data_IF_486709076650
#
_entry.id   IF_486709076650
#
_cell.length_a   1.000
_cell.length_b   1.000
_cell.length_c   1.000
_cell.angle_alpha   90.00
_cell.angle_beta   90.00
_cell.angle_gamma   90.00
#
_symmetry.space_group_name_H-M   'P 1'
#
loop_
_entity.id
_entity.type
_entity.pdbx_description
1 polymer ?
#
# COMPACT_ATOMS: atom_id res chain seq x y z
N UNK A 1 8.48 -28.36 -22.37
CA UNK A 1 8.29 -27.50 -22.02
C UNK A 1 8.00 -27.68 -21.58
N UNK A 2 7.66 -27.38 -21.64
CA UNK A 2 7.77 -26.90 -21.70
C UNK A 2 7.56 -26.34 -20.98
N UNK A 3 7.73 -27.16 -21.36
CA UNK A 3 7.58 -26.35 -20.65
C UNK A 3 7.26 -25.55 -20.10
N UNK A 4 7.29 -26.39 -20.47
CA UNK A 4 7.18 -25.28 -20.44
C UNK A 4 6.70 -25.24 -19.66
N UNK A 5 6.80 -25.34 -20.02
CA UNK A 5 7.15 -24.85 -19.24
C UNK A 5 6.98 -24.59 -19.07
N UNK A 6 7.33 -25.41 -18.59
CA UNK A 6 8.07 -24.34 -18.08
C UNK A 6 7.46 -23.80 -18.05
N UNK A 7 8.34 -24.06 -18.35
CA UNK A 7 8.84 -23.54 -18.26
C UNK A 7 9.10 -22.75 -18.48
N UNK A 8 10.12 -22.79 -19.60
CA UNK A 8 9.58 -21.50 -19.65
C UNK A 8 9.75 -20.51 -18.30
N UNK A 9 9.55 -20.95 -17.63
CA UNK A 9 8.69 -20.29 -16.51
C UNK A 9 9.93 -20.42 -15.33
N UNK A 10 11.03 -20.95 -15.49
CA UNK A 10 11.44 -20.64 -14.46
C UNK A 10 12.47 -19.78 -13.99
N UNK A 11 12.36 -18.94 -14.73
CA UNK A 11 13.57 -17.31 -14.31
C UNK A 11 12.18 -16.51 -13.76
N UNK A 12 10.69 -17.06 -13.72
CA UNK A 12 9.86 -16.69 -13.26
C UNK A 12 9.43 -16.54 -12.44
N UNK A 13 9.70 -17.65 -11.92
CA UNK A 13 9.78 -18.26 -10.44
C UNK A 13 10.62 -17.58 -9.65
N UNK A 14 11.44 -17.29 -9.61
CA UNK A 14 12.69 -16.53 -8.76
C UNK A 14 12.30 -15.06 -8.21
N UNK A 15 11.13 -14.63 -9.57
CA UNK A 15 10.99 -13.03 -9.53
C UNK A 15 9.89 -12.90 -8.90
N UNK A 16 9.50 -12.64 -7.28
CA UNK A 16 8.54 -12.26 -6.22
C UNK A 16 8.30 -11.03 -6.16
N UNK A 17 6.91 -10.21 -6.68
CA UNK A 17 7.00 -9.45 -6.46
C UNK A 17 4.92 -9.14 -5.60
N UNK A 18 5.60 -9.39 -4.50
CA UNK A 18 3.90 -9.72 -3.25
C UNK A 18 4.52 -8.81 -2.34
N UNK A 19 3.56 -8.18 -1.96
CA UNK A 19 3.36 -7.40 -0.68
C UNK A 19 2.23 -7.14 0.11
N UNK A 20 2.42 -7.59 1.11
CA UNK A 20 0.85 -7.18 2.48
C UNK A 20 1.27 -6.73 3.58
N UNK A 21 0.55 -5.44 3.28
CA UNK A 21 1.16 -4.49 4.23
C UNK A 21 -0.43 -3.69 4.92
N UNK A 22 -0.11 -3.11 6.33
CA UNK A 22 -1.49 -3.18 6.67
C UNK A 22 -1.40 -1.65 7.27
N UNK A 23 -1.74 -0.82 7.54
CA UNK A 23 -1.70 0.28 8.31
C UNK A 23 -2.85 1.54 8.03
N UNK A 24 -2.71 2.71 8.59
CA UNK A 24 -3.67 3.63 8.39
C UNK A 24 -3.92 4.42 7.08
N UNK A 25 -4.99 4.76 6.97
CA UNK A 25 -4.63 5.32 5.59
C UNK A 25 -4.71 7.34 6.06
N UNK A 26 -3.68 7.74 5.99
CA UNK A 26 -3.32 8.59 6.31
C UNK A 26 -3.64 10.31 6.02
N UNK A 27 -4.01 9.77 4.43
CA UNK A 27 -5.00 11.26 3.73
C UNK A 27 -6.24 11.07 3.32
N UNK A 28 -6.31 12.37 2.73
CA UNK A 28 -7.73 11.83 1.82
C UNK A 28 -7.65 10.69 0.93
N UNK A 29 -8.10 10.06 0.39
CA UNK A 29 -8.12 9.40 -0.98
C UNK A 29 -8.85 10.42 -2.29
N UNK A 30 -7.43 10.52 -3.14
CA UNK A 30 -7.81 11.06 -4.18
C UNK A 30 -8.34 10.49 -5.27
N UNK A 31 -9.26 10.04 -5.78
CA UNK A 31 -9.94 9.32 -6.88
C UNK A 31 -9.78 10.14 -8.35
N UNK A 32 -9.14 9.43 -9.56
CA UNK A 32 -8.96 9.86 -10.75
C UNK A 32 -9.95 9.04 -11.44
N UNK A 33 -10.53 9.41 -12.20
CA UNK A 33 -11.71 8.94 -13.43
C UNK A 33 -11.19 9.10 -14.78
N UNK A 34 -10.99 8.10 -15.56
CA UNK A 34 -10.51 8.02 -16.88
C UNK A 34 -11.69 7.11 -17.07
N UNK A 35 -11.38 6.73 -18.76
CA UNK A 35 -12.93 6.39 -19.75
C UNK A 35 -13.48 4.89 -19.21
N UNK A 36 -12.77 3.90 -19.09
CA UNK A 36 -13.14 3.26 -18.26
C UNK A 36 -12.94 2.72 -17.22
N UNK A 37 -11.75 3.28 -16.22
CA UNK A 37 -11.56 2.63 -15.00
C UNK A 37 -11.29 4.26 -14.61
N UNK A 38 -11.21 3.83 -12.93
CA UNK A 38 -10.81 5.18 -12.09
C UNK A 38 -9.96 4.51 -11.21
N UNK A 39 -8.71 5.34 -10.60
CA UNK A 39 -7.43 5.07 -9.70
C UNK A 39 -8.26 5.86 -8.67
N UNK A 40 -8.03 5.11 -7.20
CA UNK A 40 -8.13 5.81 -5.93
C UNK A 40 -5.93 6.05 -5.75
N UNK A 41 -5.63 6.81 -5.46
CA UNK A 41 -4.73 7.17 -4.63
C UNK A 41 -4.41 7.29 -3.13
N UNK A 42 -4.10 7.16 -2.38
CA UNK A 42 -3.77 7.88 -0.82
C UNK A 42 -2.25 6.98 -0.20
N UNK A 43 -2.01 8.16 1.11
CA UNK A 43 -0.95 7.76 1.63
C UNK A 43 -1.22 6.88 2.95
N UNK A 44 -0.51 5.76 2.79
CA UNK A 44 -0.35 4.24 4.09
C UNK A 44 0.67 4.82 4.99
N UNK A 45 0.05 5.23 6.57
CA UNK A 45 0.83 4.97 8.06
C UNK A 45 1.18 3.44 7.88
N UNK A 46 2.71 3.57 7.84
CA UNK A 46 2.99 1.74 8.23
C UNK A 46 4.29 2.08 9.07
N UNK A 47 3.76 1.57 10.02
CA UNK A 47 5.16 1.40 11.35
C UNK A 47 5.48 0.35 11.51
N UNK A 48 6.99 0.13 12.35
CA UNK A 48 7.52 -0.76 12.63
C UNK A 48 7.83 -0.18 14.27
N UNK A 49 8.23 -1.90 14.77
CA UNK A 49 9.01 -1.61 15.92
C UNK A 49 10.02 -2.07 16.06
N UNK A 50 11.06 -0.97 16.48
CA UNK A 50 13.02 -1.45 16.37
C UNK A 50 13.04 -1.79 17.94
N UNK A 51 13.59 -2.98 18.16
CA UNK A 51 13.55 -2.99 19.49
C UNK A 51 15.34 -3.21 19.57
N UNK A 52 16.09 -2.45 20.35
CA UNK A 52 17.14 -2.26 20.45
C UNK A 52 17.47 -3.38 21.79
N UNK A 53 18.70 -4.28 21.11
CA UNK A 53 18.83 -5.59 22.10
C UNK A 53 19.94 -5.58 23.52
N UNK A 54 20.55 -4.00 22.87
CA UNK A 54 21.80 -3.66 24.28
C UNK A 54 20.94 -3.08 24.95
N UNK A 55 19.92 -2.44 24.81
CA UNK A 55 19.54 -1.39 25.87
C UNK A 55 17.75 -2.36 26.24
N UNK A 56 16.90 -2.55 25.09
CA UNK A 56 15.59 -3.03 25.86
C UNK A 56 14.53 -1.93 25.21
N UNK A 57 15.15 -0.95 24.78
CA UNK A 57 14.57 0.01 24.25
C UNK A 57 13.66 0.10 22.91
N UNK A 58 12.49 -0.24 22.55
CA UNK A 58 11.77 -0.19 21.92
C UNK A 58 11.16 1.34 21.18
N UNK A 59 11.68 1.11 20.11
CA UNK A 59 11.47 2.77 19.31
C UNK A 59 10.62 2.11 18.26
N UNK A 60 9.65 3.04 17.74
CA UNK A 60 8.56 3.36 16.53
C UNK A 60 9.24 4.14 14.92
N UNK A 61 9.08 3.14 13.93
CA UNK A 61 9.86 3.50 12.94
C UNK A 61 8.26 4.01 11.81
N UNK A 62 7.80 4.82 11.58
CA UNK A 62 7.15 5.35 10.62
C UNK A 62 7.49 5.67 9.61
N UNK A 63 6.60 5.77 8.80
CA UNK A 63 6.65 6.04 6.79
C UNK A 63 5.30 6.19 6.64
N UNK A 64 4.93 7.14 5.18
CA UNK A 64 3.70 7.16 4.12
C UNK A 64 4.64 6.26 2.92
N UNK A 65 3.83 5.24 2.40
CA UNK A 65 3.91 4.79 1.67
C UNK A 65 2.54 5.07 0.07
N UNK A 66 2.89 5.55 -0.49
CA UNK A 66 1.35 5.60 -2.06
C UNK A 66 0.82 4.27 -1.88
N UNK A 67 -0.37 4.27 -2.29
CA UNK A 67 -1.15 3.23 -2.37
C UNK A 67 -2.21 3.49 -3.82
N UNK A 68 -1.74 2.88 -4.87
CA UNK A 68 -2.63 3.23 -5.86
C UNK A 68 -4.05 1.97 -6.20
N UNK A 69 -5.18 2.04 -6.50
CA UNK A 69 -5.73 0.78 -6.66
C UNK A 69 -6.54 1.09 -7.96
N UNK A 70 -6.84 0.01 -8.56
CA UNK A 70 -8.15 0.50 -10.04
C UNK A 70 -8.54 -0.25 -9.85
N UNK A 71 -10.03 0.62 -10.25
CA UNK A 71 -11.33 -0.57 -10.53
C UNK A 71 -11.45 -0.07 -11.97
N UNK A 72 -12.65 -0.61 -12.44
CA UNK A 72 -13.58 -0.49 -13.70
C UNK A 72 -14.19 0.73 -13.13
N UNK A 73 -15.16 1.66 -13.80
CA UNK A 73 -16.13 2.83 -13.46
C UNK A 73 -17.18 1.90 -12.95
N UNK A 74 -17.63 0.64 -13.59
CA UNK A 74 -18.81 -0.22 -13.54
C UNK A 74 -18.68 -0.81 -11.90
N UNK A 75 -17.70 -0.71 -11.07
CA UNK A 75 -17.24 -1.28 -10.41
C UNK A 75 -16.71 -0.05 -9.09
N UNK A 76 -17.04 0.49 -8.51
CA UNK A 76 -16.17 1.92 -8.03
C UNK A 76 -16.82 1.70 -6.31
N UNK A 77 -17.12 0.33 -6.07
CA UNK A 77 -18.19 0.83 -4.80
C UNK A 77 -16.74 -0.10 -3.55
N UNK A 78 -15.73 -0.81 -4.09
CA UNK A 78 -14.91 -1.07 -2.88
C UNK A 78 -13.95 0.53 -3.39
N UNK A 79 -14.17 1.68 -3.26
CA UNK A 79 -13.12 2.79 -2.63
C UNK A 79 -13.79 3.26 -2.19
N UNK A 80 -15.51 3.10 -1.70
CA UNK A 80 -15.96 4.01 -0.59
C UNK A 80 -15.76 3.21 0.84
N UNK A 81 -14.94 2.34 0.83
CA UNK A 81 -14.89 2.16 2.44
C UNK A 81 -13.20 2.26 3.05
N UNK A 82 -12.22 3.14 1.67
CA UNK A 82 -11.18 3.60 2.07
C UNK A 82 -11.38 5.09 2.22
N UNK A 83 -11.37 5.11 3.18
CA UNK A 83 -11.50 6.48 4.13
C UNK A 83 -10.06 7.07 5.31
N UNK A 84 -9.75 8.43 5.07
CA UNK A 84 -8.68 9.14 5.94
C UNK A 84 -9.00 8.65 7.51
N UNK A 85 -8.37 7.79 8.03
CA UNK A 85 -8.04 7.29 9.55
C UNK A 85 -8.25 6.05 9.88
N UNK A 86 -8.74 5.24 8.73
CA UNK A 86 -9.31 3.81 9.34
C UNK A 86 -7.79 2.89 8.98
N UNK A 87 -8.11 1.69 9.35
CA UNK A 87 -7.37 1.08 9.52
C UNK A 87 -7.41 -0.16 8.40
N UNK A 88 -6.92 -0.25 7.14
CA UNK A 88 -6.79 -1.15 6.09
C UNK A 88 -5.33 -2.59 6.12
N UNK A 89 -5.89 -3.49 5.47
CA UNK A 89 -4.84 -4.12 4.84
C UNK A 89 -5.00 -4.28 3.30
N UNK A 90 -3.71 -3.96 3.20
CA UNK A 90 -3.28 -3.80 1.49
C UNK A 90 -2.34 -5.07 1.06
N UNK A 91 -2.88 -5.45 -0.24
CA UNK A 91 -2.29 -6.66 -0.63
C UNK A 91 -1.73 -6.28 -2.41
N UNK A 92 -0.78 -6.47 -2.77
CA UNK A 92 -0.53 -5.64 -4.15
C UNK A 92 0.85 -5.83 -4.00
N UNK A 93 1.41 -5.10 -5.34
CA UNK A 93 2.58 -5.28 -5.45
C UNK A 93 3.25 -3.86 -5.37
N UNK A 94 4.81 -3.84 -5.60
CA UNK A 94 5.26 -2.77 -6.12
C UNK A 94 5.51 -2.40 -7.26
N UNK A 95 5.64 -1.14 -7.45
CA UNK A 95 5.32 -0.51 -8.78
C UNK A 95 6.29 0.52 -9.24
N UNK A 96 6.89 0.87 -10.06
CA UNK A 96 7.53 2.06 -10.44
C UNK A 96 7.05 3.00 -11.16
N UNK A 97 6.83 4.22 -10.27
CA UNK A 97 6.09 5.17 -11.43
C UNK A 97 7.50 6.38 -11.89
N UNK A 98 7.36 6.21 -13.15
CA UNK A 98 8.36 6.84 -13.57
C UNK A 98 7.59 8.32 -14.35
N UNK A 99 8.23 9.50 -14.36
CA UNK A 99 7.74 10.90 -14.73
C UNK A 99 8.84 12.11 -14.98
N UNK A 100 8.83 12.75 -15.84
CA UNK A 100 9.80 13.81 -16.17
C UNK A 100 9.06 15.16 -15.68
N UNK A 101 9.99 15.59 -14.80
CA UNK A 101 9.56 16.89 -14.21
C UNK A 101 9.58 17.70 -15.57
N UNK A 102 9.18 19.53 -15.47
CA UNK A 102 9.44 20.76 -15.91
C UNK A 102 10.30 20.42 -16.70
N UNK A 103 11.56 20.62 -16.16
CA UNK A 103 13.07 20.70 -16.41
C UNK A 103 13.39 19.40 -17.07
N UNK A 104 12.84 18.28 -17.36
CA UNK A 104 13.45 17.06 -18.55
C UNK A 104 13.94 15.61 -17.98
N UNK A 105 13.99 15.87 -16.25
CA UNK A 105 14.51 15.36 -15.51
C UNK A 105 14.02 13.71 -15.33
N UNK A 106 14.11 12.59 -15.48
CA UNK A 106 13.84 11.85 -15.05
C UNK A 106 13.39 11.47 -13.61
N UNK A 107 12.43 11.36 -13.21
CA UNK A 107 12.09 10.88 -12.00
C UNK A 107 11.35 9.47 -11.48
N UNK A 108 11.48 9.14 -10.29
CA UNK A 108 10.53 8.01 -10.11
C UNK A 108 10.83 7.56 -8.59
N UNK A 109 9.95 7.04 -8.53
CA UNK A 109 9.23 6.42 -7.08
C UNK A 109 8.75 5.53 -7.19
N UNK A 110 8.55 4.40 -5.83
CA UNK A 110 7.72 3.46 -5.96
C UNK A 110 6.78 3.31 -5.68
N UNK A 111 5.25 2.63 -5.91
CA UNK A 111 4.06 3.04 -5.29
C UNK A 111 3.53 1.28 -5.04
N UNK A 112 2.88 1.38 -4.32
CA UNK A 112 2.32 -0.37 -4.06
C UNK A 112 0.73 -0.03 -4.73
N UNK A 113 0.82 -1.02 -5.68
CA UNK A 113 0.14 -0.99 -6.87
C UNK A 113 -0.70 -2.00 -5.70
N UNK A 114 -2.24 -2.10 -5.49
CA UNK A 114 -2.58 -2.68 -4.78
C UNK A 114 -4.03 -3.13 -5.60
N UNK A 115 -3.96 -4.33 -5.55
CA UNK A 115 -4.97 -5.66 -5.70
C UNK A 115 -6.25 -5.49 -4.70
N UNK A 116 -6.12 -5.03 -3.17
CA UNK A 116 -6.98 -5.55 -2.24
C UNK A 116 -6.63 -4.38 -1.21
N UNK A 117 -7.58 -3.84 -1.15
CA UNK A 117 -7.53 -2.95 0.34
C UNK A 117 -8.73 -3.15 1.27
N UNK A 118 -8.40 -3.73 2.06
CA UNK A 118 -9.74 -4.44 3.30
C UNK A 118 -9.83 -3.86 4.32
N UNK A 119 -10.49 -2.62 4.70
CA UNK A 119 -10.77 -2.31 6.18
C UNK A 119 -10.41 -3.27 7.10
N UNK A 120 -10.03 -3.24 8.12
CA UNK A 120 -9.69 -4.37 9.35
C UNK A 120 -10.51 -3.48 10.88
N UNK A 121 -11.12 -4.59 11.03
CA UNK A 121 -11.93 -3.94 12.55
C UNK A 121 -10.98 -4.27 13.74
N UNK A 122 -10.84 -3.38 14.28
CA UNK A 122 -9.94 -3.03 15.41
C UNK A 122 -10.12 -3.55 16.67
N UNK A 123 -9.53 -4.82 17.12
CA UNK A 123 -9.70 -5.13 18.11
C UNK A 123 -9.54 -4.05 19.46
N UNK A 124 -10.74 -4.66 20.47
CA UNK A 124 -10.83 -3.77 21.72
C UNK A 124 -9.19 -3.30 22.33
N UNK A 125 -8.23 -3.88 22.83
CA UNK A 125 -7.05 -3.32 23.14
C UNK A 125 -6.38 -2.35 21.91
N UNK A 126 -6.44 -2.67 21.03
CA UNK A 126 -5.98 -1.18 19.69
C UNK A 126 -6.91 -0.24 19.50
N UNK A 127 -8.40 -0.45 19.79
CA UNK A 127 -8.94 0.86 19.79
C UNK A 127 -8.51 1.70 21.01
N UNK A 128 -8.01 1.23 22.47
CA UNK A 128 -7.90 1.79 23.12
C UNK A 128 -6.26 2.23 22.75
N UNK A 129 -5.72 1.78 22.50
CA UNK A 129 -4.36 2.37 22.16
C UNK A 129 -4.46 3.04 20.91
N UNK A 130 -5.52 3.66 20.14
CA UNK A 130 -5.62 4.12 18.98
C UNK A 130 -4.77 5.27 18.87
N UNK A 131 -5.43 6.11 20.02
CA UNK A 131 -5.11 7.57 19.82
C UNK A 131 -3.91 8.09 20.40
N UNK A 132 -3.25 6.79 20.84
CA UNK A 132 -1.72 7.45 21.10
C UNK A 132 -1.16 6.30 19.73
N UNK A 133 -1.43 5.47 19.35
CA UNK A 133 -0.78 5.72 18.29
C UNK A 133 -0.69 6.38 17.23
N UNK A 134 -1.55 7.40 17.26
CA UNK A 134 -2.39 8.07 15.57
C UNK A 134 -1.11 9.30 16.04
N UNK A 135 -1.21 9.51 17.88
CA UNK A 135 -0.76 11.11 18.14
C UNK A 135 1.09 10.69 18.24
N UNK A 136 1.39 9.64 17.99
CA UNK A 136 2.92 9.41 18.18
C UNK A 136 3.51 8.84 16.55
#
# INVERSE_FOLDING_TARGET
MEANNTNANNGKKNIINSTVVSGFVATEPKITTCTEASVIRFALAVSNRVTNKATGEVTRQSSLITVEKWAKNTNLSSFDAIRKGILVEVKGYLKPNEWKNAEGESRHRIVLAARSVKPIAKPASMMESQPEAIAS
#
